data_IF_347453443388
#
_entry.id   IF_347453443388
#
_cell.length_a   1.000
_cell.length_b   1.000
_cell.length_c   1.000
_cell.angle_alpha   90.00
_cell.angle_beta   90.00
_cell.angle_gamma   90.00
#
_symmetry.space_group_name_H-M   'P 1'
#
loop_
_entity.id
_entity.type
_entity.pdbx_description
1 polymer ?
#
# COMPACT_ATOMS: atom_id res chain seq x y z
N UNK A 1 -19.91 24.74 3.15
CA UNK A 1 -20.89 24.18 3.98
C UNK A 1 -22.65 24.37 3.72
N UNK A 2 -23.02 25.23 2.28
CA UNK A 2 -24.09 25.07 1.85
C UNK A 2 -24.80 23.52 1.63
N UNK A 3 -23.71 22.90 0.86
CA UNK A 3 -24.10 21.56 0.29
C UNK A 3 -24.41 20.76 1.51
N UNK A 4 -23.33 20.62 2.85
CA UNK A 4 -24.11 20.10 4.05
C UNK A 4 -25.12 20.51 4.52
N UNK A 5 -25.67 21.56 4.54
CA UNK A 5 -26.76 22.27 4.89
C UNK A 5 -27.49 21.72 4.42
N UNK A 6 -27.81 21.71 3.29
CA UNK A 6 -28.88 21.12 2.24
C UNK A 6 -29.28 19.34 2.70
N UNK A 7 -28.11 18.82 2.89
CA UNK A 7 -28.11 17.32 3.47
C UNK A 7 -28.45 17.24 4.78
N UNK A 8 -28.39 17.90 6.12
CA UNK A 8 -29.11 17.93 7.09
C UNK A 8 -29.78 18.69 7.50
N UNK A 9 -30.53 19.39 6.01
CA UNK A 9 -32.09 19.29 6.28
C UNK A 9 -33.14 18.46 5.86
N UNK A 10 -32.80 17.94 4.57
CA UNK A 10 -32.78 16.80 3.85
C UNK A 10 -33.18 15.40 4.84
N UNK A 11 -32.14 14.46 5.58
CA UNK A 11 -32.08 14.13 6.71
C UNK A 11 -32.60 14.45 7.54
N UNK A 12 -32.61 15.45 8.10
CA UNK A 12 -32.98 16.00 9.55
C UNK A 12 -32.27 15.54 10.44
N UNK A 13 -30.81 16.10 10.52
CA UNK A 13 -29.79 15.85 11.03
C UNK A 13 -29.50 17.30 11.27
N UNK A 14 -28.85 17.67 12.55
CA UNK A 14 -27.72 18.93 13.08
C UNK A 14 -26.63 19.11 12.70
N UNK A 15 -25.99 19.99 12.02
CA UNK A 15 -24.19 21.15 11.83
C UNK A 15 -23.80 20.45 13.22
N UNK A 16 -24.38 20.61 14.32
CA UNK A 16 -23.74 20.89 15.17
C UNK A 16 -23.55 19.89 15.91
N UNK A 17 -24.18 18.69 15.57
CA UNK A 17 -23.87 17.13 16.07
C UNK A 17 -22.36 16.55 15.82
N UNK A 18 -21.49 16.30 16.18
CA UNK A 18 -20.24 15.80 16.43
C UNK A 18 -20.51 14.64 15.30
N UNK A 19 -19.70 14.48 14.31
CA UNK A 19 -19.79 13.12 13.39
C UNK A 19 -20.38 11.44 13.85
N UNK A 20 -19.35 11.45 15.11
CA UNK A 20 -19.14 10.24 15.47
C UNK A 20 -20.93 10.09 16.35
N UNK A 21 -21.22 11.17 16.49
CA UNK A 21 -22.61 11.39 17.07
C UNK A 21 -23.35 10.87 16.44
N UNK A 22 -23.65 11.13 15.11
CA UNK A 22 -24.64 11.32 13.54
C UNK A 22 -25.03 9.55 14.13
N UNK A 23 -26.26 9.21 13.42
CA UNK A 23 -26.75 8.14 13.22
C UNK A 23 -25.83 7.37 12.19
N UNK A 24 -25.94 6.03 12.52
CA UNK A 24 -24.92 5.39 10.86
C UNK A 24 -25.35 5.26 9.57
N UNK A 25 -26.61 5.37 9.58
CA UNK A 25 -26.98 6.34 8.20
C UNK A 25 -26.56 7.22 7.96
N UNK A 26 -26.88 8.42 8.84
CA UNK A 26 -26.64 9.93 8.19
C UNK A 26 -24.74 9.63 8.51
N UNK A 27 -23.99 8.75 8.49
CA UNK A 27 -22.56 9.11 8.44
C UNK A 27 -22.36 8.00 7.12
N UNK A 28 -23.37 7.22 7.27
CA UNK A 28 -23.33 7.12 5.51
C UNK A 28 -23.42 7.89 4.49
N UNK A 29 -24.35 8.31 4.92
CA UNK A 29 -24.95 9.21 3.84
C UNK A 29 -23.55 10.57 3.57
N UNK A 30 -23.07 11.00 4.09
CA UNK A 30 -22.08 12.05 3.90
C UNK A 30 -20.59 11.22 3.51
N UNK A 31 -20.98 10.17 3.98
CA UNK A 31 -19.13 9.54 3.55
C UNK A 31 -19.68 8.93 1.87
N UNK A 32 -20.49 8.46 2.01
CA UNK A 32 -20.58 7.62 0.54
C UNK A 32 -21.76 8.29 -0.65
N UNK A 33 -22.32 9.35 0.06
CA UNK A 33 -23.47 9.61 -0.62
C UNK A 33 -25.38 9.55 -0.41
N UNK A 34 -25.83 9.89 -1.13
CA UNK A 34 -27.18 9.87 -1.08
C UNK A 34 -27.17 8.63 -1.83
N UNK A 35 -26.91 7.75 -3.10
CA UNK A 35 -27.19 6.68 -4.02
C UNK A 35 -28.02 7.59 -5.28
N UNK A 36 -29.18 6.94 -5.62
CA UNK A 36 -30.11 7.83 -6.72
C UNK A 36 -30.89 8.56 -6.32
N UNK A 37 -30.71 8.93 -4.55
CA UNK A 37 -32.20 9.92 -4.04
C UNK A 37 -31.20 11.20 -4.54
N UNK A 38 -32.10 12.20 -5.20
CA UNK A 38 -31.96 13.34 -5.45
C UNK A 38 -32.24 14.13 -3.84
N UNK A 39 -31.82 15.04 -3.61
CA UNK A 39 -31.45 16.05 -2.85
C UNK A 39 -31.47 17.79 -3.47
N UNK A 40 -32.71 18.47 -3.01
CA UNK A 40 -32.41 20.03 -3.28
C UNK A 40 -31.32 20.07 -2.60
N UNK A 41 -30.53 21.37 -3.76
CA UNK A 41 -29.33 21.84 -2.86
C UNK A 41 -29.63 23.13 -3.40
N UNK A 42 -29.14 24.02 -2.63
CA UNK A 42 -29.25 25.67 -2.37
C UNK A 42 -27.98 26.62 -2.82
N UNK A 43 -27.99 27.29 -3.74
CA UNK A 43 -26.71 27.72 -4.18
C UNK A 43 -26.85 29.47 -3.96
N UNK A 44 -25.87 30.19 -4.08
CA UNK A 44 -25.57 31.67 -3.92
C UNK A 44 -24.63 31.57 -5.18
N UNK A 45 -25.59 32.19 -6.26
CA UNK A 45 -24.42 32.91 -7.37
C UNK A 45 -23.29 34.12 -6.69
N UNK A 46 -22.28 34.57 -7.09
CA UNK A 46 -21.72 35.47 -7.44
C UNK A 46 -22.88 36.99 -6.95
N UNK A 47 -23.71 36.91 -7.06
CA UNK A 47 -24.12 38.07 -7.38
C UNK A 47 -25.05 38.26 -6.32
N UNK A 48 -25.51 36.99 -5.43
CA UNK A 48 -25.89 37.06 -4.47
C UNK A 48 -27.23 36.29 -4.69
N UNK A 49 -27.76 35.98 -5.71
CA UNK A 49 -29.29 35.44 -6.30
C UNK A 49 -28.91 33.48 -5.72
N UNK A 50 -29.99 32.94 -4.81
CA UNK A 50 -30.87 31.72 -4.32
C UNK A 50 -31.09 31.16 -5.54
N UNK A 51 -30.46 29.82 -5.68
CA UNK A 51 -30.67 28.71 -6.78
C UNK A 51 -30.86 27.67 -6.25
N UNK A 52 -32.06 26.90 -6.44
CA UNK A 52 -31.92 25.88 -6.03
C UNK A 52 -31.86 24.56 -7.17
N UNK A 53 -31.34 23.50 -7.13
CA UNK A 53 -30.96 22.47 -8.07
C UNK A 53 -30.97 21.02 -7.58
N UNK A 54 -31.45 20.02 -7.68
CA UNK A 54 -31.89 18.67 -7.41
C UNK A 54 -30.74 18.09 -8.21
N UNK A 55 -30.20 17.10 -7.31
CA UNK A 55 -29.62 16.00 -8.31
C UNK A 55 -28.59 15.25 -6.86
N UNK A 56 -28.23 13.98 -6.83
CA UNK A 56 -27.93 13.00 -5.80
C UNK A 56 -26.71 13.80 -5.05
N UNK A 57 -26.29 13.42 -4.44
CA UNK A 57 -25.17 13.63 -3.31
C UNK A 57 -24.36 12.93 -3.44
N UNK A 58 -22.75 13.20 -4.28
CA UNK A 58 -21.55 11.80 -4.53
C UNK A 58 -20.95 11.47 -3.17
N UNK A 59 -21.46 11.98 -2.04
CA UNK A 59 -20.60 11.32 -1.07
C UNK A 59 -19.10 11.98 -0.87
N UNK A 60 -18.42 12.10 0.30
CA UNK A 60 -17.28 12.71 0.30
C UNK A 60 -16.28 11.40 -0.45
N UNK A 61 -16.16 10.27 0.09
CA UNK A 61 -15.31 9.69 -0.19
C UNK A 61 -15.15 9.40 -1.96
N UNK A 62 -16.40 9.63 -2.69
CA UNK A 62 -16.44 9.38 -3.90
C UNK A 62 -15.96 10.60 -4.76
N UNK A 63 -16.48 11.83 -3.83
CA UNK A 63 -15.84 12.71 -4.48
C UNK A 63 -14.16 12.77 -4.83
N UNK A 64 -13.82 12.51 -3.14
CA UNK A 64 -12.31 12.67 -3.43
C UNK A 64 -11.55 11.66 -4.05
N UNK A 65 -11.96 10.35 -4.43
CA UNK A 65 -11.31 9.55 -5.26
C UNK A 65 -11.28 10.35 -6.35
N UNK A 66 -12.78 10.72 -6.91
CA UNK A 66 -12.88 10.94 -8.00
C UNK A 66 -11.38 12.33 -8.91
N UNK A 67 -11.58 13.24 -7.93
CA UNK A 67 -10.63 14.80 -8.01
C UNK A 67 -9.32 13.57 -7.78
N UNK A 68 -8.78 13.16 -6.95
CA UNK A 68 -7.41 12.42 -6.52
C UNK A 68 -7.05 11.85 -8.33
N UNK A 69 -8.30 11.12 -8.60
CA UNK A 69 -7.83 10.55 -10.16
C UNK A 69 -8.17 11.38 -11.62
N UNK A 70 -8.70 12.70 -11.29
CA UNK A 70 -8.89 13.27 -12.84
C UNK A 70 -7.83 14.62 -12.49
N UNK A 71 -7.91 15.12 -11.03
CA UNK A 71 -6.96 16.30 -10.97
C UNK A 71 -5.79 16.06 -11.95
N UNK A 72 -4.98 17.07 -12.97
CA UNK A 72 -3.86 17.23 -13.21
C UNK A 72 -2.71 17.97 -12.03
N UNK A 73 -3.37 18.55 -11.16
CA UNK A 73 -2.77 19.34 -10.00
C UNK A 73 -1.84 18.53 -9.06
N UNK A 74 -0.64 18.90 -9.17
CA UNK A 74 0.19 18.14 -8.12
C UNK A 74 0.11 18.30 -6.75
N UNK A 75 -0.43 19.75 -6.39
CA UNK A 75 -0.86 20.06 -5.33
C UNK A 75 -1.96 19.50 -4.14
N UNK A 76 -3.00 19.22 -5.57
CA UNK A 76 -4.06 18.60 -5.07
C UNK A 76 -4.12 17.41 -4.97
N UNK A 77 -3.80 16.31 -5.80
CA UNK A 77 -2.83 14.79 -5.48
C UNK A 77 -2.34 14.80 -3.72
N UNK A 78 -1.51 15.75 -3.71
CA UNK A 78 -0.33 15.86 -2.59
C UNK A 78 -1.34 15.69 -1.23
N UNK A 79 -2.25 16.83 -1.66
CA UNK A 79 -3.40 17.21 -0.33
C UNK A 79 -4.34 15.82 0.05
N UNK A 80 -4.90 15.41 -1.36
CA UNK A 80 -5.81 14.29 -1.01
C UNK A 80 -5.08 12.97 -0.60
N UNK A 81 -3.87 12.71 -1.23
CA UNK A 81 -3.26 11.34 -0.97
C UNK A 81 -2.87 11.54 0.63
N UNK A 82 -2.64 12.41 1.69
CA UNK A 82 -3.10 12.28 2.91
C UNK A 82 -4.14 11.82 3.99
N UNK A 83 -5.59 11.69 2.83
CA UNK A 83 -6.72 10.38 3.11
C UNK A 83 -6.59 9.36 2.55
N UNK A 84 -5.29 9.18 1.99
CA UNK A 84 -5.30 7.71 1.37
C UNK A 84 -4.84 6.79 2.68
N UNK A 85 -5.38 5.69 2.69
CA UNK A 85 -4.84 4.27 3.25
C UNK A 85 -3.95 3.50 2.83
N UNK A 86 -3.58 2.75 3.20
CA UNK A 86 -2.93 1.78 2.67
C UNK A 86 -3.48 -0.04 3.23
N UNK A 87 -3.80 -0.31 2.52
CA UNK A 87 -4.63 -1.77 2.69
C UNK A 87 -3.78 -2.82 2.52
N UNK A 88 -3.50 -3.62 2.63
CA UNK A 88 -3.43 -5.05 2.42
C UNK A 88 -4.48 -5.61 1.33
N UNK A 89 -4.06 -5.93 -0.17
CA UNK A 89 -5.06 -6.49 -0.73
C UNK A 89 -6.06 -7.60 0.13
N UNK A 90 -7.05 -7.69 -0.22
CA UNK A 90 -7.97 -8.44 0.39
C UNK A 90 -7.97 -10.49 -0.33
N UNK A 91 -7.52 -10.24 -1.49
CA UNK A 91 -7.33 -11.14 -2.52
C UNK A 91 -5.77 -12.12 -2.45
N UNK A 92 -5.09 -11.40 -2.21
CA UNK A 92 -3.52 -11.90 -2.43
C UNK A 92 -2.93 -11.71 -0.47
N UNK A 93 -3.97 -10.61 0.38
CA UNK A 93 -2.88 -10.16 1.85
C UNK A 93 -1.97 -10.10 1.97
N UNK A 94 -1.36 -9.00 0.74
CA UNK A 94 -0.25 -8.84 0.52
C UNK A 94 0.98 -9.60 -0.43
N UNK A 95 0.61 -10.52 -0.33
CA UNK A 95 1.53 -11.68 -0.86
C UNK A 95 2.01 -11.29 -2.54
N UNK A 96 1.26 -10.46 -3.23
CA UNK A 96 1.20 -9.78 -4.40
C UNK A 96 1.59 -10.77 -5.18
N UNK A 97 0.93 -12.03 -5.32
CA UNK A 97 1.37 -13.11 -5.90
C UNK A 97 -0.65 -13.59 -6.47
N UNK A 98 -0.94 -13.91 -7.29
CA UNK A 98 -1.64 -14.70 -7.78
C UNK A 98 -2.04 -16.17 -7.25
N UNK A 99 -3.23 -16.74 -7.01
CA UNK A 99 -3.73 -17.59 -6.40
C UNK A 99 -2.83 -18.96 -6.92
N UNK A 100 -3.06 -19.20 -8.19
CA UNK A 100 -1.69 -20.38 -8.33
C UNK A 100 -0.46 -20.44 -7.75
N UNK A 101 0.10 -19.19 -7.93
CA UNK A 101 1.66 -18.86 -7.71
C UNK A 101 1.75 -18.77 -6.22
N UNK A 102 0.83 -18.84 -5.86
CA UNK A 102 0.69 -18.89 -4.28
C UNK A 102 0.58 -20.45 -3.24
N UNK A 103 -0.24 -21.14 -4.24
CA UNK A 103 0.08 -22.77 -4.23
C UNK A 103 0.92 -23.74 -4.34
N UNK A 104 2.02 -22.70 -5.11
CA UNK A 104 3.43 -23.46 -5.33
C UNK A 104 3.97 -23.41 -3.96
N UNK A 105 4.71 -24.65 -3.58
CA UNK A 105 5.19 -25.09 -2.36
C UNK A 105 6.68 -25.65 -2.78
N UNK A 106 7.95 -24.99 -1.89
CA UNK A 106 9.06 -25.99 -1.80
C UNK A 106 9.33 -26.58 -0.09
N UNK A 107 9.12 -27.77 0.27
CA UNK A 107 9.51 -28.28 1.34
C UNK A 107 8.37 -28.09 2.10
N UNK A 108 7.08 -27.78 1.53
CA UNK A 108 5.61 -27.21 2.23
C UNK A 108 5.88 -26.14 3.04
N UNK A 109 6.71 -24.95 2.19
CA UNK A 109 6.71 -23.58 2.47
C UNK A 109 6.63 -22.72 0.87
N UNK A 110 5.37 -22.32 0.96
CA UNK A 110 5.25 -20.98 -0.47
C UNK A 110 6.12 -20.11 -0.15
N UNK A 111 6.36 -19.35 -1.34
CA UNK A 111 7.09 -18.36 -1.81
C UNK A 111 6.69 -17.22 -0.45
N UNK A 112 5.42 -16.94 -0.21
CA UNK A 112 4.99 -15.74 0.80
C UNK A 112 5.69 -16.77 2.12
N UNK A 113 5.19 -17.76 2.40
CA UNK A 113 6.24 -18.31 3.94
C UNK A 113 7.42 -18.00 3.85
N UNK A 114 8.38 -17.62 2.81
CA UNK A 114 9.61 -17.69 2.91
C UNK A 114 10.22 -15.90 2.82
N UNK A 115 9.57 -15.66 1.85
CA UNK A 115 9.66 -13.52 2.07
C UNK A 115 9.38 -12.79 3.37
N UNK A 116 7.89 -13.77 4.44
CA UNK A 116 7.43 -12.88 5.46
C UNK A 116 8.52 -13.29 6.48
N UNK A 117 9.37 -14.22 6.44
CA UNK A 117 10.61 -14.72 7.40
C UNK A 117 11.37 -13.39 7.45
N UNK A 118 12.13 -13.62 8.64
CA UNK A 118 13.42 -12.65 8.37
C UNK A 118 14.48 -13.02 7.32
N UNK A 119 15.37 -12.27 6.97
CA UNK A 119 16.33 -12.63 6.05
C UNK A 119 17.47 -13.80 6.81
N UNK A 120 17.59 -13.45 8.12
CA UNK A 120 18.08 -14.68 8.28
C UNK A 120 17.84 -16.16 8.64
N UNK A 121 16.46 -16.05 8.81
CA UNK A 121 15.38 -17.57 8.95
C UNK A 121 15.30 -18.23 7.58
N UNK A 122 15.04 -17.11 6.69
CA UNK A 122 14.90 -17.53 5.07
C UNK A 122 16.44 -17.86 4.46
N UNK A 123 17.55 -17.27 5.03
CA UNK A 123 18.91 -17.69 4.50
C UNK A 123 19.19 -19.29 5.12
N UNK A 124 18.57 -19.28 6.31
CA UNK A 124 18.78 -20.71 7.23
C UNK A 124 18.07 -22.03 6.22
N UNK A 125 16.79 -21.09 6.20
CA UNK A 125 15.75 -22.64 5.54
C UNK A 125 16.52 -22.80 4.21
N UNK A 126 16.69 -21.93 3.06
CA UNK A 126 17.27 -22.86 1.94
C UNK A 126 18.57 -22.95 1.89
N UNK A 127 19.04 -22.42 3.23
CA UNK A 127 20.76 -23.95 3.14
C UNK A 127 20.22 -25.00 3.61
N UNK A 128 19.53 -25.02 4.26
CA UNK A 128 19.09 -26.59 4.85
C UNK A 128 18.55 -26.91 3.93
N UNK A 129 18.05 -26.89 2.91
CA UNK A 129 16.86 -27.24 1.89
C UNK A 129 17.02 -28.11 1.29
N UNK A 130 16.87 -29.41 1.43
CA UNK A 130 17.17 -30.85 0.93
C UNK A 130 16.32 -31.08 -0.39
N UNK A 131 17.23 -31.13 -1.37
CA UNK A 131 16.26 -31.69 -3.01
C UNK A 131 17.19 -32.74 -3.12
N UNK A 132 16.47 -33.49 -4.13
CA UNK A 132 16.94 -34.89 -4.95
C UNK A 132 16.98 -34.86 -5.62
N UNK A 133 17.44 -35.71 -6.72
CA UNK A 133 17.37 -35.64 -8.37
C UNK A 133 17.49 -34.68 -9.31
N UNK A 134 16.66 -34.31 -10.14
CA UNK A 134 16.21 -33.37 -10.86
C UNK A 134 16.14 -32.12 -10.68
N UNK A 135 15.29 -31.63 -9.62
CA UNK A 135 15.00 -31.06 -8.87
C UNK A 135 16.26 -30.09 -8.10
N UNK A 136 17.13 -31.37 -7.75
CA UNK A 136 18.50 -30.79 -6.85
C UNK A 136 19.57 -30.21 -7.72
N UNK A 137 19.31 -30.42 -8.74
CA UNK A 137 19.93 -30.09 -10.44
C UNK A 137 19.51 -28.63 -10.53
N UNK A 138 18.30 -28.57 -10.60
CA UNK A 138 17.82 -27.15 -11.47
C UNK A 138 18.22 -26.12 -9.99
N UNK A 139 17.46 -26.23 -8.93
CA UNK A 139 18.26 -25.21 -7.35
C UNK A 139 19.55 -25.12 -7.49
N UNK A 140 20.36 -25.83 -7.55
CA UNK A 140 21.77 -25.55 -7.03
C UNK A 140 22.34 -24.42 -7.46
N UNK A 141 21.96 -23.80 -8.91
CA UNK A 141 22.55 -22.44 -9.59
C UNK A 141 21.86 -21.43 -8.73
N UNK A 142 21.00 -21.64 -8.24
CA UNK A 142 19.43 -21.18 -7.86
C UNK A 142 19.64 -20.29 -6.32
N UNK A 143 20.25 -21.85 -5.53
CA UNK A 143 20.06 -21.82 -4.40
C UNK A 143 21.65 -21.06 -4.21
N UNK A 144 22.83 -21.16 -4.64
CA UNK A 144 23.77 -20.36 -4.25
C UNK A 144 23.90 -18.96 -4.66
N UNK A 145 22.82 -18.22 -5.58
CA UNK A 145 22.99 -17.33 -5.91
C UNK A 145 21.83 -16.29 -4.86
N UNK A 146 21.08 -17.02 -4.59
CA UNK A 146 20.10 -16.46 -3.85
C UNK A 146 20.93 -16.24 -2.25
N UNK A 147 21.38 -17.64 -1.62
CA UNK A 147 22.21 -17.43 -0.33
C UNK A 147 23.18 -16.39 -0.22
N UNK A 148 24.32 -16.53 -1.36
CA UNK A 148 25.24 -15.26 -1.84
C UNK A 148 24.38 -14.00 -1.38
N UNK A 149 23.29 -14.08 -2.34
CA UNK A 149 22.44 -12.15 -1.95
C UNK A 149 22.27 -12.40 0.11
N UNK A 150 21.48 -13.36 0.13
CA UNK A 150 21.07 -12.82 1.44
C UNK A 150 22.32 -12.64 2.44
N UNK A 151 23.47 -13.55 2.33
CA UNK A 151 24.39 -13.38 2.88
C UNK A 151 24.76 -11.95 2.82
N UNK A 152 24.37 -11.11 2.18
CA UNK A 152 25.19 -9.70 2.14
C UNK A 152 24.74 -9.45 2.59
N UNK A 153 23.15 -9.26 2.91
CA UNK A 153 22.42 -8.54 3.59
C UNK A 153 22.73 -9.06 5.30
N UNK A 154 22.74 -10.26 5.15
CA UNK A 154 23.66 -10.21 6.87
C UNK A 154 24.61 -9.84 7.05
N UNK A 155 25.42 -9.87 6.66
CA UNK A 155 27.16 -9.12 6.80
C UNK A 155 26.76 -7.20 7.25
N UNK A 156 25.95 -6.96 5.89
CA UNK A 156 25.76 -5.41 6.38
C UNK A 156 24.23 -5.47 7.83
N UNK A 157 24.39 -6.24 8.22
CA UNK A 157 23.57 -6.17 9.59
C UNK A 157 22.26 -5.85 9.51
N UNK A 158 21.45 -6.35 8.32
CA UNK A 158 19.95 -6.42 7.84
C UNK A 158 18.97 -7.70 8.37
N UNK A 159 19.78 -8.23 8.81
CA UNK A 159 19.87 -10.24 9.06
C UNK A 159 17.61 -10.24 9.46
N UNK A 160 17.21 -8.75 10.69
CA UNK A 160 15.98 -9.04 11.00
C UNK A 160 15.36 -8.39 9.70
N UNK A 161 15.38 -7.70 8.68
CA UNK A 161 14.48 -7.44 7.80
C UNK A 161 13.73 -8.77 7.10
N UNK A 162 12.91 -8.07 6.52
CA UNK A 162 11.68 -9.03 5.73
C UNK A 162 12.07 -8.89 4.13
N UNK A 163 12.06 -10.01 3.99
CA UNK A 163 12.18 -9.67 2.12
C UNK A 163 10.27 -8.84 1.08
N UNK A 164 9.50 -9.58 2.21
CA UNK A 164 8.08 -9.11 1.91
C UNK A 164 8.12 -7.47 2.43
N UNK A 165 8.79 -7.04 3.46
CA UNK A 165 8.74 -5.68 3.60
C UNK A 165 8.47 -4.26 2.18
N UNK A 166 8.29 -3.68 2.30
CA UNK A 166 7.99 -2.23 1.54
C UNK A 166 9.32 -1.58 1.41
N UNK A 167 9.46 -0.81 0.30
CA UNK A 167 10.79 -0.08 0.04
C UNK A 167 10.33 1.50 1.09
N UNK A 168 9.35 1.71 0.77
CA UNK A 168 8.84 2.99 1.63
C UNK A 168 8.92 3.03 2.86
N UNK A 169 8.83 1.73 3.60
CA UNK A 169 8.61 1.46 4.77
C UNK A 169 10.41 1.23 5.28
N UNK A 170 11.34 1.53 4.34
CA UNK A 170 12.86 1.28 5.18
C UNK A 170 12.92 2.85 5.60
N UNK A 171 14.26 2.98 6.79
CA UNK A 171 14.86 3.94 6.78
C UNK A 171 16.14 4.11 5.80
N UNK A 172 16.97 5.63 6.28
CA UNK A 172 17.74 6.04 5.36
C UNK A 172 18.71 4.71 5.64
N UNK A 173 19.05 4.76 6.77
CA UNK A 173 20.33 3.83 6.67
C UNK A 173 20.34 2.35 6.71
N UNK A 174 18.88 2.02 6.93
CA UNK A 174 18.70 0.36 6.20
C UNK A 174 18.37 0.46 4.15
N UNK A 175 18.31 1.39 3.78
CA UNK A 175 18.01 1.78 2.51
C UNK A 175 19.37 1.70 1.99
N UNK A 176 20.18 2.35 2.64
CA UNK A 176 21.96 2.94 2.12
C UNK A 176 22.54 1.46 2.35
N UNK A 177 22.82 0.55 3.37
CA UNK A 177 22.89 -0.44 3.48
C UNK A 177 22.55 -1.67 2.37
N UNK A 178 21.53 -1.35 2.14
CA UNK A 178 20.48 -2.44 0.92
C UNK A 178 21.31 -1.70 -0.66
N UNK A 179 21.61 -0.67 -0.86
CA UNK A 179 22.71 -0.25 -1.49
C UNK A 179 23.93 -0.74 -1.77
N UNK A 180 24.85 -0.99 -0.46
CA UNK A 180 26.40 -0.83 -0.46
C UNK A 180 25.92 -2.70 -0.59
N UNK A 181 25.23 -3.38 -0.40
CA UNK A 181 25.21 -4.80 -0.04
C UNK A 181 24.58 -5.20 -1.72
N UNK A 182 23.91 -4.52 -2.39
CA UNK A 182 23.72 -4.57 -4.16
C UNK A 182 24.83 -4.51 -4.73
N UNK A 183 25.83 -3.49 -4.34
CA UNK A 183 26.88 -3.02 -5.11
C UNK A 183 28.11 -4.07 -4.99
N UNK A 184 28.60 -4.33 -3.43
CA UNK A 184 29.37 -5.27 -3.10
C UNK A 184 29.30 -6.89 -3.69
N UNK A 185 27.59 -7.27 -3.74
CA UNK A 185 26.96 -8.62 -3.93
C UNK A 185 26.95 -8.63 -5.32
N UNK A 186 27.18 -7.12 -6.45
CA UNK A 186 27.74 -7.75 -7.63
C UNK A 186 29.00 -8.50 -8.06
N UNK A 187 29.63 -8.82 -6.82
CA UNK A 187 30.85 -9.56 -7.17
C UNK A 187 31.91 -9.11 -8.74
N UNK A 188 31.70 -7.74 -8.45
CA UNK A 188 32.70 -7.20 -9.74
C UNK A 188 34.21 -6.98 -8.86
N UNK A 189 35.21 -7.82 -9.83
CA UNK A 189 36.49 -7.91 -9.63
C UNK A 189 37.10 -6.71 -9.99
N UNK A 190 38.32 -6.11 -9.23
CA UNK A 190 38.77 -4.93 -9.61
C UNK A 190 38.33 -3.44 -9.65
N UNK A 191 36.84 -3.38 -8.62
CA UNK A 191 36.25 -2.19 -9.11
C UNK A 191 36.66 -1.52 -7.63
N UNK A 192 37.11 -0.93 -7.43
CA UNK A 192 37.45 0.14 -5.71
C UNK A 192 36.17 0.91 -5.26
N UNK A 193 35.44 0.57 -4.40
CA UNK A 193 34.11 1.31 -3.53
C UNK A 193 34.65 2.30 -2.73
N UNK A 194 34.31 3.61 -3.20
CA UNK A 194 34.83 4.98 -2.18
C UNK A 194 33.41 5.37 -1.51
N UNK A 195 33.38 4.96 -0.24
CA UNK A 195 32.37 5.43 0.39
C UNK A 195 32.76 6.65 1.51
N UNK A 196 31.74 7.03 0.84
CA UNK A 196 31.78 8.46 2.10
C UNK A 196 30.84 8.78 2.79
N UNK A 197 31.12 9.60 3.80
CA UNK A 197 30.10 9.65 5.05
C UNK A 197 28.84 10.45 4.61
#
# INVERSE_FOLDING_TARGET
FQMLGSISEHYGFSLATPFAELSNRHQEIILRGSGSEEIEFRYVNDRGDEYTRGHAFEGIIPNMERRYRETDSQMVKESLAKFLGTQSCPECQGARLNADARSVTINKKSLTDITSQSVSDAFDYLSHLALTGQRAQIAERILKEVQARLGFLIDVGLDYLTLSRSADTLSGGEAQRIRLASQIGAGLVGVMYILDE
#
